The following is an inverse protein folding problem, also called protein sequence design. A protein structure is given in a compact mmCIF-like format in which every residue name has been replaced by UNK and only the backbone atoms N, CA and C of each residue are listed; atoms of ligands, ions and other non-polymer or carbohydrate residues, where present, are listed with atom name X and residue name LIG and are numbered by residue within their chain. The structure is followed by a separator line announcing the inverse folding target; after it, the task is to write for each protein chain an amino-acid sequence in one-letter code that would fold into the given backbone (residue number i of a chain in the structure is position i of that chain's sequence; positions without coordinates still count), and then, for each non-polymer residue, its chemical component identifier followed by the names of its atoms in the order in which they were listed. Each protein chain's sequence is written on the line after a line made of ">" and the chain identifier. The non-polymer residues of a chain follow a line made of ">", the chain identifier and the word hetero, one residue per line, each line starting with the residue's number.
data_IF_394087201077
#
_entry.id   IF_394087201077
#
_cell.length_a   1.000
_cell.length_b   1.000
_cell.length_c   1.000
_cell.angle_alpha   90.00
_cell.angle_beta   90.00
_cell.angle_gamma   90.00
#
_symmetry.space_group_name_H-M   'P 1'
#
loop_
_entity.id
_entity.type
_entity.pdbx_description
1 polymer ?
#
# COMPACT_ATOMS: atom_id res chain seq x y z
N UNK A 1 18.17 2.18 47.93
CA UNK A 1 18.27 2.10 46.29
C UNK A 1 16.55 2.59 46.09
N UNK A 2 15.57 2.65 46.32
CA UNK A 2 14.29 2.63 46.09
C UNK A 2 13.25 4.20 46.34
N UNK A 3 14.49 5.00 47.54
CA UNK A 3 14.56 6.46 47.36
C UNK A 3 14.63 6.82 46.20
N UNK A 4 16.00 6.81 45.67
CA UNK A 4 16.60 7.33 44.74
C UNK A 4 15.45 7.33 43.44
N UNK A 5 15.28 6.42 43.32
CA UNK A 5 14.21 5.81 41.83
C UNK A 5 13.34 6.56 41.96
N UNK A 6 11.89 7.23 43.52
CA UNK A 6 11.22 7.04 43.29
C UNK A 6 11.66 8.97 43.33
N UNK A 7 12.65 9.43 43.59
CA UNK A 7 12.93 11.34 43.16
C UNK A 7 13.30 11.40 41.82
N UNK A 8 13.95 9.99 41.10
CA UNK A 8 14.19 10.37 39.11
C UNK A 8 12.70 10.31 39.07
N UNK A 9 11.83 9.28 39.40
CA UNK A 9 10.48 9.48 39.09
C UNK A 9 9.50 10.31 39.30
N UNK A 10 9.53 11.17 40.84
CA UNK A 10 9.11 12.59 40.55
C UNK A 10 9.82 13.75 39.49
N UNK A 11 11.02 13.53 39.42
CA UNK A 11 11.61 14.69 37.98
C UNK A 11 10.53 14.49 36.67
N UNK A 12 10.27 13.33 36.12
CA UNK A 12 9.83 12.81 35.42
C UNK A 12 10.67 13.22 34.03
N UNK A 13 12.02 13.43 33.95
CA UNK A 13 13.00 13.68 33.21
C UNK A 13 13.81 12.40 33.41
N UNK A 14 13.25 11.36 32.72
CA UNK A 14 13.25 10.15 31.95
C UNK A 14 12.88 9.31 30.92
N UNK A 15 13.63 8.77 30.23
CA UNK A 15 12.68 7.33 29.18
C UNK A 15 12.84 6.29 29.88
N UNK A 16 11.24 5.90 29.46
CA UNK A 16 10.31 4.58 30.27
C UNK A 16 11.21 3.73 30.24
N UNK A 17 11.88 3.22 29.24
CA UNK A 17 12.96 1.94 28.79
C UNK A 17 14.00 2.00 29.50
N UNK A 18 14.63 3.06 29.86
CA UNK A 18 15.98 3.24 30.60
C UNK A 18 15.70 2.96 32.10
N UNK A 19 14.44 3.83 32.60
CA UNK A 19 14.82 3.01 33.90
C UNK A 19 14.00 1.93 34.27
N UNK A 20 13.01 1.63 33.31
CA UNK A 20 12.35 0.36 33.80
C UNK A 20 13.78 -0.88 33.72
N UNK A 21 14.74 -0.49 32.95
CA UNK A 21 15.64 -1.78 33.02
C UNK A 21 17.22 -1.45 33.90
N UNK A 22 16.68 -0.05 34.44
CA UNK A 22 17.73 0.22 35.93
C UNK A 22 16.80 -0.45 37.15
N UNK A 23 15.71 -0.25 36.92
CA UNK A 23 14.86 -0.85 38.14
C UNK A 23 15.45 -2.25 38.40
N UNK A 24 14.86 -3.11 36.64
CA UNK A 24 15.26 -4.40 37.22
C UNK A 24 16.68 -4.58 37.32
N UNK A 25 17.65 -4.21 36.61
CA UNK A 25 18.71 -4.06 37.24
C UNK A 25 19.30 -4.35 38.55
N UNK A 26 18.54 -3.48 38.91
CA UNK A 26 18.74 -3.56 40.55
C UNK A 26 18.14 -4.56 41.96
N UNK A 27 17.12 -5.05 40.82
CA UNK A 27 16.07 -5.82 41.49
C UNK A 27 16.49 -7.17 41.87
N UNK A 28 17.60 -7.43 40.21
CA UNK A 28 18.32 -8.72 40.13
C UNK A 28 19.43 -8.52 41.06
N UNK A 29 20.21 -7.78 41.52
CA UNK A 29 20.78 -7.05 42.28
C UNK A 29 21.16 -7.46 43.74
N UNK A 30 19.03 -7.13 44.13
CA UNK A 30 18.90 -7.97 45.62
C UNK A 30 18.89 -6.42 46.40
N UNK A 31 18.78 -5.49 45.19
CA UNK A 31 18.78 -3.58 46.34
C UNK A 31 17.56 -3.52 46.22
N UNK A 32 16.85 -3.91 45.58
CA UNK A 32 15.10 -3.84 45.75
C UNK A 32 14.44 -5.02 45.79
N UNK A 33 13.32 -4.86 46.58
CA UNK A 33 12.12 -6.08 46.70
C UNK A 33 11.67 -6.08 45.68
N UNK A 34 10.62 -7.39 45.20
CA UNK A 34 9.68 -7.72 44.69
C UNK A 34 8.51 -6.34 44.62
N UNK A 35 7.77 -6.10 45.68
CA UNK A 35 7.20 -5.25 45.96
C UNK A 35 7.60 -3.51 45.62
N UNK A 36 8.79 -3.42 46.11
CA UNK A 36 9.50 -2.25 45.63
C UNK A 36 9.77 -2.06 44.17
N UNK A 37 9.73 -2.96 43.38
CA UNK A 37 10.39 -2.83 42.24
C UNK A 37 8.73 -2.68 41.19
N UNK A 38 7.70 -3.56 41.69
CA UNK A 38 6.34 -3.73 41.24
C UNK A 38 5.65 -1.81 41.45
N UNK A 39 6.07 -1.22 42.44
CA UNK A 39 5.33 -0.08 42.62
C UNK A 39 6.35 0.51 41.89
N UNK A 40 7.55 0.46 41.60
CA UNK A 40 8.57 1.65 41.17
C UNK A 40 8.37 1.71 39.58
N UNK A 41 7.98 0.61 38.81
CA UNK A 41 7.46 0.11 37.44
C UNK A 41 6.41 1.25 37.11
N UNK A 42 5.13 1.00 38.37
CA UNK A 42 3.81 1.09 38.19
C UNK A 42 3.77 3.09 37.70
N UNK A 43 5.08 3.88 38.87
CA UNK A 43 4.83 4.55 39.63
C UNK A 43 5.73 5.30 37.90
N UNK A 44 6.93 4.45 37.31
CA UNK A 44 7.43 5.13 35.88
C UNK A 44 6.64 5.03 35.15
N UNK A 45 5.68 4.11 34.79
CA UNK A 45 4.89 4.02 33.69
C UNK A 45 4.05 5.40 33.77
N UNK A 46 3.17 6.02 34.90
CA UNK A 46 2.51 6.86 35.23
C UNK A 46 2.83 7.92 34.88
N UNK A 47 4.27 7.98 35.53
CA UNK A 47 4.68 9.45 35.39
C UNK A 47 5.60 10.00 33.77
N UNK A 48 5.78 9.23 32.79
CA UNK A 48 6.73 8.67 31.76
C UNK A 48 6.04 10.14 31.07
N UNK A 49 7.09 10.65 30.50
CA UNK A 49 6.49 11.70 29.65
C UNK A 49 6.62 10.99 28.04
N UNK A 50 5.73 10.89 27.06
CA UNK A 50 5.86 9.91 26.21
C UNK A 50 6.76 11.01 24.85
N UNK A 51 7.04 12.63 25.53
CA UNK A 51 7.87 13.06 24.56
C UNK A 51 9.33 12.80 24.67
N UNK A 52 9.83 12.34 25.95
CA UNK A 52 11.00 11.92 26.01
C UNK A 52 11.55 10.42 25.44
N UNK A 53 10.53 9.25 25.58
CA UNK A 53 10.75 7.83 24.98
C UNK A 53 10.15 8.01 23.56
N UNK A 54 9.74 9.07 22.54
CA UNK A 54 9.27 9.23 21.07
C UNK A 54 9.98 10.48 20.33
N UNK A 55 10.98 11.50 20.98
CA UNK A 55 11.55 12.47 20.35
C UNK A 55 11.80 12.41 19.31
N UNK A 56 12.56 11.33 18.11
CA UNK A 56 13.09 11.23 16.84
C UNK A 56 12.37 10.55 16.38
N UNK A 57 11.18 10.39 17.01
CA UNK A 57 9.09 9.77 16.33
C UNK A 57 8.43 10.95 15.97
N UNK A 58 8.49 11.87 17.15
CA UNK A 58 7.90 13.37 17.43
C UNK A 58 8.18 13.86 16.09
N UNK A 59 9.58 13.96 16.18
CA UNK A 59 10.14 15.24 15.22
C UNK A 59 9.49 14.88 13.55
N UNK A 60 9.81 13.37 13.25
CA UNK A 60 9.46 12.36 12.12
C UNK A 60 7.66 12.81 11.48
N UNK A 61 7.04 12.50 13.10
CA UNK A 61 5.63 12.85 12.73
C UNK A 61 5.17 14.53 12.46
N UNK A 62 5.99 15.06 12.91
CA UNK A 62 5.53 16.55 12.37
C UNK A 62 6.63 16.86 11.49
N UNK A 63 7.31 16.29 10.75
CA UNK A 63 7.40 16.42 9.66
C UNK A 63 6.93 16.00 8.57
N UNK A 64 6.00 14.18 8.65
CA UNK A 64 5.37 13.90 7.98
C UNK A 64 3.75 14.77 7.86
N UNK A 65 3.44 15.35 8.82
CA UNK A 65 2.23 16.11 9.12
C UNK A 65 2.85 17.86 7.85
N UNK A 66 3.83 18.23 8.28
CA UNK A 66 4.16 19.48 7.22
C UNK A 66 4.22 18.70 5.58
N UNK A 67 4.31 17.65 5.44
CA UNK A 67 4.44 16.99 3.99
C UNK A 67 3.24 16.58 3.60
N UNK A 68 2.48 16.41 4.33
CA UNK A 68 0.60 16.31 4.15
C UNK A 68 -0.13 17.31 3.88
N UNK A 69 0.36 18.32 4.46
CA UNK A 69 -0.19 19.73 4.24
C UNK A 69 0.43 20.49 3.01
N UNK A 70 1.40 20.40 2.57
CA UNK A 70 1.98 20.81 1.32
C UNK A 70 1.27 19.94 -0.03
N UNK A 71 1.14 18.45 0.08
CA UNK A 71 0.17 17.71 -0.71
C UNK A 71 -1.23 17.98 -0.65
N UNK A 72 -1.72 18.62 0.47
CA UNK A 72 -2.95 19.26 0.51
C UNK A 72 -3.35 20.20 -0.24
N UNK A 73 -2.09 21.41 -0.35
CA UNK A 73 -2.24 22.26 -0.77
C UNK A 73 -2.10 22.36 -2.87
N UNK A 74 -1.45 21.27 -2.91
CA UNK A 74 -1.06 20.76 -4.27
C UNK A 74 -2.50 20.50 -4.54
N UNK A 75 -3.15 19.51 -4.15
CA UNK A 75 -4.15 18.48 -4.41
C UNK A 75 -5.12 19.49 -4.80
N UNK A 76 -5.38 20.76 -3.72
CA UNK A 76 -6.59 21.81 -4.10
C UNK A 76 -5.95 22.46 -5.38
N UNK A 77 -4.89 23.20 -5.45
CA UNK A 77 -4.77 24.02 -6.51
C UNK A 77 -5.14 23.06 -8.05
N UNK A 78 -4.80 21.74 -7.61
CA UNK A 78 -4.95 20.98 -9.18
C UNK A 78 -6.41 20.62 -9.53
N UNK A 79 -7.32 20.79 -8.00
CA UNK A 79 -8.86 20.21 -8.52
C UNK A 79 -9.30 21.59 -9.01
N UNK A 80 -8.68 22.95 -8.43
CA UNK A 80 -9.28 24.33 -9.17
C UNK A 80 -8.66 24.36 -10.38
N UNK A 81 -7.48 23.65 -10.57
CA UNK A 81 -6.81 24.02 -12.22
C UNK A 81 -7.95 22.72 -13.44
N UNK A 82 -8.17 21.96 -12.70
CA UNK A 82 -9.46 20.77 -13.31
C UNK A 82 -10.51 21.54 -13.53
N UNK A 83 -11.46 21.99 -12.64
CA UNK A 83 -12.56 23.16 -12.73
C UNK A 83 -12.21 24.48 -13.84
N UNK A 84 -11.39 24.87 -13.84
CA UNK A 84 -11.24 26.03 -14.83
C UNK A 84 -11.13 25.19 -15.96
N UNK A 85 -10.01 24.29 -16.08
CA UNK A 85 -10.40 23.84 -17.41
C UNK A 85 -11.39 23.11 -18.22
N UNK A 86 -12.41 22.36 -17.27
CA UNK A 86 -13.77 22.29 -17.54
C UNK A 86 -14.70 22.98 -18.09
N UNK A 87 -14.55 24.73 -17.02
CA UNK A 87 -15.49 25.29 -17.77
C UNK A 87 -14.57 25.82 -18.98
N UNK A 88 -13.32 25.84 -18.95
CA UNK A 88 -12.68 26.75 -20.18
C UNK A 88 -13.24 25.45 -22.05
N UNK A 89 -13.40 24.04 -21.47
CA UNK A 89 -14.09 23.19 -22.15
C UNK A 89 -15.13 23.47 -22.71
N UNK A 90 -16.21 23.49 -22.23
CA UNK A 90 -17.52 23.73 -21.95
C UNK A 90 -18.04 24.98 -22.86
N UNK A 91 -17.09 25.80 -22.70
CA UNK A 91 -17.33 26.91 -23.22
C UNK A 91 -16.46 27.33 -24.94
N UNK A 92 -15.82 26.18 -25.22
CA UNK A 92 -15.78 25.96 -26.50
C UNK A 92 -16.24 24.61 -27.48
N UNK A 93 -17.59 24.26 -26.20
CA UNK A 93 -18.23 23.14 -27.12
C UNK A 93 -17.39 21.75 -26.80
N UNK A 94 -16.64 21.35 -26.29
CA UNK A 94 -16.42 20.16 -26.33
C UNK A 94 -16.68 19.58 -24.74
N UNK A 95 -17.28 18.41 -24.94
CA UNK A 95 -17.67 17.68 -23.44
C UNK A 95 -16.27 16.68 -23.18
N UNK A 96 -15.99 16.90 -21.97
CA UNK A 96 -15.49 16.03 -21.12
C UNK A 96 -15.99 14.38 -20.94
N UNK A 97 -16.50 13.70 -21.71
CA UNK A 97 -16.59 12.58 -20.97
C UNK A 97 -15.65 11.41 -20.24
N UNK A 98 -15.53 10.99 -19.63
CA UNK A 98 -14.97 9.83 -18.79
C UNK A 98 -14.45 8.73 -19.49
N UNK A 99 -13.02 8.73 -19.53
CA UNK A 99 -12.78 7.28 -20.57
C UNK A 99 -13.40 5.90 -20.19
N UNK A 100 -14.27 5.61 -21.08
CA UNK A 100 -15.28 4.16 -20.98
C UNK A 100 -14.39 3.42 -20.35
N UNK A 101 -14.73 2.92 -19.06
CA UNK A 101 -14.79 1.56 -18.77
C UNK A 101 -14.49 0.68 -19.81
N UNK A 102 -13.63 0.55 -20.38
CA UNK A 102 -12.98 -0.79 -21.29
C UNK A 102 -13.59 -1.91 -20.32
N UNK A 103 -14.84 -2.89 -21.26
CA UNK A 103 -15.10 -3.90 -20.45
C UNK A 103 -14.19 -4.66 -19.85
N UNK A 104 -13.73 -5.17 -18.55
CA UNK A 104 -13.21 -5.94 -18.33
C UNK A 104 -12.61 -6.97 -19.35
N UNK A 105 -11.49 -7.15 -20.06
CA UNK A 105 -10.96 -8.02 -20.63
C UNK A 105 -11.65 -9.76 -20.56
N UNK A 106 -12.26 -10.03 -21.30
CA UNK A 106 -13.00 -11.67 -21.09
C UNK A 106 -11.74 -12.21 -21.59
N UNK A 107 -10.97 -13.16 -20.14
CA UNK A 107 -10.31 -13.88 -20.07
C UNK A 107 -9.56 -14.77 -21.20
N UNK A 108 -11.04 -14.86 -22.24
CA UNK A 108 -11.06 -16.02 -23.46
C UNK A 108 -12.02 -15.33 -24.36
N UNK A 109 -11.93 -13.99 -25.16
CA UNK A 109 -12.15 -13.53 -26.19
C UNK A 109 -12.69 -14.71 -27.18
N UNK A 110 -14.27 -14.32 -27.74
CA UNK A 110 -14.53 -15.30 -28.95
C UNK A 110 -13.22 -14.85 -30.24
N UNK A 111 -13.08 -15.96 -30.94
CA UNK A 111 -11.59 -15.88 -31.89
C UNK A 111 -12.20 -14.98 -32.92
N UNK A 112 -11.79 -13.89 -33.54
CA UNK A 112 -11.78 -13.18 -34.51
C UNK A 112 -11.09 -13.18 -35.59
N UNK A 113 -11.42 -13.01 -36.68
CA UNK A 113 -10.37 -13.67 -37.71
C UNK A 113 -9.74 -12.64 -38.37
N UNK A 114 -8.28 -12.16 -37.93
CA UNK A 114 -7.65 -10.99 -38.26
C UNK A 114 -7.94 -10.81 -39.61
N UNK A 115 -7.36 -9.56 -40.28
CA UNK A 115 -7.44 -8.89 -41.65
C UNK A 115 -5.82 -8.96 -42.34
N UNK A 116 -5.04 -8.75 -41.40
CA UNK A 116 -3.71 -8.58 -41.67
C UNK A 116 -2.92 -8.48 -40.22
N UNK A 117 -1.55 -7.89 -40.59
CA UNK A 117 -0.30 -7.92 -39.44
C UNK A 117 -1.04 -7.10 -38.10
N UNK A 118 -1.54 -6.55 -38.54
CA UNK A 118 -1.91 -5.08 -37.18
C UNK A 118 -2.92 -5.33 -36.71
N UNK A 119 -3.78 -6.41 -36.51
CA UNK A 119 -4.68 -7.39 -35.97
C UNK A 119 -4.15 -8.83 -35.61
N UNK A 120 -3.44 -9.45 -35.84
CA UNK A 120 -3.10 -10.90 -35.67
C UNK A 120 -2.79 -11.39 -34.39
N UNK A 121 -2.71 -12.25 -34.09
CA UNK A 121 -2.63 -12.70 -32.40
C UNK A 121 -1.39 -12.86 -31.96
N UNK A 122 -0.95 -12.42 -30.68
CA UNK A 122 0.60 -12.62 -30.82
C UNK A 122 0.25 -13.88 -29.71
N UNK A 123 2.21 -14.14 -29.22
CA UNK A 123 2.59 -15.52 -28.35
C UNK A 123 1.81 -14.93 -26.45
N UNK A 124 0.65 -15.57 -26.07
CA UNK A 124 0.05 -15.46 -25.01
C UNK A 124 -1.05 -14.72 -24.86
N UNK A 125 -1.63 -14.58 -26.36
CA UNK A 125 -2.85 -14.21 -26.24
C UNK A 125 -4.34 -15.46 -26.25
N UNK A 126 -5.44 -15.50 -26.00
CA UNK A 126 -6.24 -15.72 -25.18
C UNK A 126 -7.52 -15.66 -26.30
N UNK A 127 -7.83 -16.96 -26.68
CA UNK A 127 -9.46 -16.89 -27.32
C UNK A 127 -10.17 -18.17 -26.84
N UNK A 128 -11.55 -17.66 -27.16
CA UNK A 128 -12.33 -18.74 -27.29
C UNK A 128 -13.02 -19.14 -29.13
N UNK A 129 -12.84 -20.59 -29.15
CA UNK A 129 -12.84 -21.24 -30.51
C UNK A 129 -13.67 -22.59 -30.35
N UNK A 130 -15.10 -22.60 -30.95
CA UNK A 130 -15.91 -23.69 -30.85
C UNK A 130 -16.66 -23.97 -29.51
N UNK A 131 -16.84 -23.18 -28.63
CA UNK A 131 -16.54 -23.56 -27.08
C UNK A 131 -15.67 -24.06 -26.17
N UNK A 132 -14.44 -23.62 -27.15
CA UNK A 132 -12.73 -24.32 -25.78
C UNK A 132 -11.97 -22.89 -26.90
N UNK A 133 -11.31 -23.35 -25.37
CA UNK A 133 -10.33 -22.16 -24.62
C UNK A 133 -8.61 -22.73 -25.55
N UNK A 134 -8.11 -21.33 -26.16
CA UNK A 134 -6.62 -21.43 -26.89
C UNK A 134 -5.80 -20.61 -26.45
N UNK A 135 -4.70 -20.38 -25.95
CA UNK A 135 -3.55 -19.72 -26.15
C UNK A 135 -2.59 -19.79 -27.04
N UNK A 136 -2.53 -18.43 -27.88
CA UNK A 136 -1.70 -18.52 -28.82
C UNK A 136 -0.20 -18.87 -28.46
N UNK A 137 0.56 -19.79 -29.69
CA UNK A 137 1.83 -19.50 -29.46
C UNK A 137 2.75 -19.38 -30.39
N UNK A 138 2.32 -18.93 -31.23
CA UNK A 138 2.91 -18.52 -32.70
C UNK A 138 2.58 -16.51 -32.71
N UNK A 139 3.74 -16.08 -32.71
CA UNK A 139 3.87 -14.30 -32.85
C UNK A 139 3.35 -14.14 -34.34
N UNK A 140 2.07 -13.38 -34.39
CA UNK A 140 1.19 -13.19 -35.64
C UNK A 140 0.32 -13.94 -35.93
N UNK A 141 0.08 -14.73 -35.21
CA UNK A 141 -0.94 -15.85 -35.82
C UNK A 141 -2.51 -14.86 -36.29
N UNK A 142 -2.81 -14.89 -38.13
CA UNK A 142 -4.05 -14.88 -38.22
C UNK A 142 -4.72 -15.91 -38.81
N UNK A 143 -4.54 -16.97 -37.88
CA UNK A 143 -5.42 -18.16 -38.70
C UNK A 143 -6.70 -19.11 -37.43
N UNK A 144 -7.23 -19.37 -37.23
CA UNK A 144 -7.69 -20.24 -36.30
C UNK A 144 -7.07 -21.99 -36.07
N UNK A 145 -7.56 -21.89 -34.78
CA UNK A 145 -7.14 -23.36 -34.45
C UNK A 145 -7.48 -24.69 -34.82
N UNK A 146 -8.08 -24.45 -35.81
CA UNK A 146 -8.75 -25.58 -36.59
C UNK A 146 -7.29 -25.78 -38.12
N UNK A 147 -7.56 -24.31 -38.70
CA UNK A 147 -6.90 -24.19 -39.86
C UNK A 147 -5.18 -24.59 -39.50
N UNK A 148 -4.94 -23.51 -38.10
CA UNK A 148 -2.99 -24.16 -37.85
C UNK A 148 -3.17 -23.85 -36.91
N UNK A 149 -3.37 -25.66 -35.86
CA UNK A 149 -3.08 -26.18 -35.30
C UNK A 149 -1.68 -26.07 -34.10
N UNK A 150 -0.57 -26.29 -35.06
CA UNK A 150 0.86 -25.71 -34.62
C UNK A 150 0.70 -24.43 -34.02
N UNK A 151 -0.29 -23.52 -33.84
CA UNK A 151 -0.24 -21.96 -33.33
C UNK A 151 -0.63 -21.68 -32.40
N UNK A 152 -1.59 -23.28 -31.95
CA UNK A 152 -2.50 -22.66 -30.73
C UNK A 152 -2.40 -23.63 -29.59
N UNK A 153 -2.44 -23.77 -28.13
CA UNK A 153 -2.62 -24.85 -27.22
C UNK A 153 -3.70 -24.40 -26.91
N UNK A 154 -4.50 -25.48 -26.96
CA UNK A 154 -5.66 -25.94 -26.22
C UNK A 154 -5.76 -25.93 -24.59
N UNK A 155 -6.18 -25.18 -23.80
CA UNK A 155 -6.01 -25.06 -22.12
C UNK A 155 -7.47 -25.73 -22.22
N UNK A 156 -7.10 -26.90 -21.86
CA UNK A 156 -8.25 -27.96 -20.99
C UNK A 156 -8.70 -27.01 -19.58
N UNK A 157 -9.33 -26.60 -19.55
CA UNK A 157 -10.09 -26.83 -17.96
C UNK A 157 -9.45 -27.74 -17.08
N UNK A 158 -8.46 -27.72 -16.62
CA UNK A 158 -8.62 -28.45 -14.64
C UNK A 158 -9.90 -27.88 -14.46
N UNK A 159 -10.86 -28.70 -14.01
CA UNK A 159 -11.90 -28.12 -13.01
C UNK A 159 -11.17 -28.40 -11.85
N UNK A 160 -10.97 -27.18 -11.36
CA UNK A 160 -10.98 -27.05 -9.67
C UNK A 160 -12.02 -26.38 -8.87
#
# INVERSE_FOLDING_TARGET
>A
MYEIFKNILNGKDYELVDILNKIDEYYIKSKLSKEEKEELEEEARKNANPVNSYADFQTQIDNLAEKIKELQVTVNANAQGMSAIKEAVEKLGGVLTPPEEQPAEDEYPEYVQPTGAHDAYHVGDKITYNGKKYECIYDGCVWDPKVYKDGWKEIEKEEE
#
